data_IF_554369201300
#
_entry.id   IF_554369201300
#
_cell.length_a   1.000
_cell.length_b   1.000
_cell.length_c   1.000
_cell.angle_alpha   90.00
_cell.angle_beta   90.00
_cell.angle_gamma   90.00
#
_symmetry.space_group_name_H-M   'P 1'
#
loop_
_entity.id
_entity.type
_entity.pdbx_description
1 polymer ?
#
# COMPACT_ATOMS: atom_id res chain seq x y z
N UNK A 1 13.53 21.58 -1.26
CA UNK A 1 14.02 19.80 -1.76
C UNK A 1 12.97 19.51 -2.58
N UNK A 2 13.74 19.41 -4.01
CA UNK A 2 12.88 18.42 -4.76
C UNK A 2 12.89 16.77 -4.73
N UNK A 3 11.48 16.12 -4.62
CA UNK A 3 11.17 14.83 -4.95
C UNK A 3 11.01 14.33 -6.06
N UNK A 4 11.37 13.20 -6.17
CA UNK A 4 11.03 12.47 -7.46
C UNK A 4 9.48 11.77 -6.85
N UNK A 5 8.67 11.47 -8.10
CA UNK A 5 6.85 10.97 -7.47
C UNK A 5 7.30 9.79 -6.99
N UNK A 6 8.15 8.80 -6.78
CA UNK A 6 8.24 7.49 -6.44
C UNK A 6 7.90 8.30 -4.74
N UNK A 7 8.97 9.11 -4.69
CA UNK A 7 9.37 9.32 -2.75
C UNK A 7 8.28 10.19 -2.11
N UNK A 8 7.51 10.99 -3.36
CA UNK A 8 6.15 12.09 -3.08
C UNK A 8 5.09 10.70 -2.82
N UNK A 9 4.61 9.58 -3.79
CA UNK A 9 3.10 8.43 -3.46
C UNK A 9 3.85 7.49 -2.32
N UNK A 10 4.82 7.43 -2.23
CA UNK A 10 5.48 6.51 -0.76
C UNK A 10 5.11 7.79 0.63
N UNK A 11 5.29 9.02 0.33
CA UNK A 11 5.20 9.80 1.59
C UNK A 11 3.88 10.32 1.97
N UNK A 12 3.09 10.22 0.59
CA UNK A 12 1.23 10.60 1.06
C UNK A 12 0.40 9.04 1.32
N UNK A 13 1.38 7.75 1.01
CA UNK A 13 0.60 6.52 1.61
C UNK A 13 0.90 6.28 3.02
N UNK A 14 2.21 6.80 3.43
CA UNK A 14 3.03 6.73 4.62
C UNK A 14 1.80 7.57 5.91
N UNK A 15 1.66 8.97 5.32
CA UNK A 15 0.88 9.82 6.02
C UNK A 15 -0.41 9.34 6.06
N UNK A 16 -1.13 8.42 5.23
CA UNK A 16 -2.89 8.00 5.47
C UNK A 16 -2.60 7.14 5.90
N UNK A 17 -1.77 5.82 5.69
CA UNK A 17 -1.40 5.05 7.18
C UNK A 17 -1.43 5.23 8.34
N UNK A 18 -0.87 6.48 9.01
CA UNK A 18 -0.39 6.77 10.12
C UNK A 18 -1.82 7.78 10.80
N UNK A 19 -2.44 8.70 9.91
CA UNK A 19 -3.43 9.51 10.45
C UNK A 19 -4.71 8.52 10.19
N UNK A 20 -4.98 7.72 9.81
CA UNK A 20 -6.00 6.61 9.62
C UNK A 20 -6.34 5.35 9.97
N UNK A 21 -6.58 4.42 11.49
CA UNK A 21 -6.00 3.15 11.55
C UNK A 21 -6.74 1.80 10.62
N UNK A 22 -8.37 2.67 9.78
CA UNK A 22 -8.81 2.12 8.59
C UNK A 22 -8.24 2.24 7.43
N UNK A 23 -7.34 2.97 7.32
CA UNK A 23 -6.94 3.08 5.75
C UNK A 23 -5.52 1.46 5.84
N UNK A 24 -5.68 0.77 4.70
CA UNK A 24 -4.83 -0.11 4.05
C UNK A 24 -4.35 -0.25 3.03
N UNK A 25 -3.11 -0.71 2.68
CA UNK A 25 -2.47 -1.21 1.12
C UNK A 25 -2.61 -2.56 0.92
N UNK A 26 -3.19 -2.86 -0.10
CA UNK A 26 -3.42 -4.17 -1.18
C UNK A 26 -3.35 -4.24 -2.12
N UNK A 27 -2.50 -5.19 -2.88
CA UNK A 27 -1.78 -5.60 -4.25
C UNK A 27 -0.59 -6.18 -4.43
N UNK A 28 -0.26 -6.58 -5.04
CA UNK A 28 0.67 -7.18 -5.84
C UNK A 28 1.95 -6.97 -5.37
N UNK A 29 2.92 -7.39 -4.58
CA UNK A 29 4.09 -7.31 -4.17
C UNK A 29 4.55 -6.15 -3.34
N UNK A 30 3.51 -5.52 -3.13
CA UNK A 30 3.48 -4.24 -2.40
C UNK A 30 4.21 -4.40 -0.92
N UNK A 31 4.06 -5.54 -0.42
CA UNK A 31 4.45 -5.70 1.05
C UNK A 31 5.57 -6.09 1.15
N UNK A 32 6.44 -7.08 1.35
CA UNK A 32 7.98 -7.48 1.53
C UNK A 32 8.75 -6.80 0.37
N UNK A 33 8.21 -6.69 -0.82
CA UNK A 33 8.92 -6.84 -2.16
C UNK A 33 9.24 -4.92 -2.01
N UNK A 34 7.79 -4.11 -1.92
CA UNK A 34 7.98 -3.11 -1.66
C UNK A 34 7.38 -2.26 -3.18
N UNK A 35 6.60 -3.15 -3.56
CA UNK A 35 6.04 -3.01 -5.63
C UNK A 35 7.02 -2.97 -6.11
N UNK A 36 6.64 -2.68 -7.47
CA UNK A 36 6.99 -3.30 -8.55
C UNK A 36 8.21 -1.82 -8.70
N UNK A 37 7.57 -1.24 -8.82
CA UNK A 37 8.23 0.35 -8.81
C UNK A 37 9.09 1.02 -7.11
N UNK A 38 8.72 0.25 -6.20
CA UNK A 38 9.92 0.61 -5.14
C UNK A 38 8.18 1.71 -4.37
N UNK A 39 7.02 1.61 -4.66
CA UNK A 39 6.48 2.54 -3.97
C UNK A 39 5.91 2.62 -2.29
N UNK A 40 5.82 1.51 -2.50
CA UNK A 40 5.88 1.28 -0.80
C UNK A 40 6.85 0.40 0.06
N UNK A 41 8.17 0.85 -0.31
CA UNK A 41 9.21 -0.04 0.04
C UNK A 41 9.31 0.47 1.55
N UNK A 42 9.38 -0.40 2.78
CA UNK A 42 9.31 -0.31 3.98
C UNK A 42 8.17 0.08 4.95
N UNK A 43 6.78 -0.11 4.05
CA UNK A 43 6.10 0.26 4.88
C UNK A 43 5.32 -0.58 5.55
N UNK A 44 5.37 -1.96 4.87
CA UNK A 44 4.98 -3.13 5.32
C UNK A 44 5.62 -3.61 7.11
N UNK A 45 6.78 -2.98 7.02
CA UNK A 45 7.50 -2.92 7.86
C UNK A 45 7.26 -2.45 9.27
N UNK A 46 6.88 -0.54 8.80
CA UNK A 46 6.26 -0.04 9.24
C UNK A 46 5.25 -0.07 10.20
N UNK A 47 3.85 -0.59 9.51
CA UNK A 47 2.86 -0.50 9.33
C UNK A 47 1.94 -2.17 9.04
N UNK A 48 2.52 -3.13 10.16
CA UNK A 48 2.58 -4.62 10.29
C UNK A 48 0.83 -5.13 10.05
N UNK A 49 0.57 -6.08 8.91
CA UNK A 49 -1.05 -6.15 8.87
C UNK A 49 -1.68 -4.90 7.87
N UNK A 50 -0.98 -3.69 7.95
CA UNK A 50 -1.79 -2.83 7.25
C UNK A 50 -1.01 -2.42 5.37
N UNK A 51 -0.32 -3.37 5.27
CA UNK A 51 0.49 -3.61 3.79
C UNK A 51 0.70 -4.66 2.92
N UNK A 52 -0.77 -5.47 2.54
CA UNK A 52 -0.18 -6.99 2.09
C UNK A 52 -0.15 -6.95 0.66
N UNK A 53 0.33 -8.17 0.46
CA UNK A 53 0.22 -8.75 -0.72
C UNK A 53 -1.07 -9.44 -0.86
N UNK A 54 -1.60 -9.26 -2.43
CA UNK A 54 -2.48 -10.05 -2.40
C UNK A 54 -2.46 -11.74 -3.73
N UNK A 55 -3.12 -12.29 -4.15
CA UNK A 55 -3.10 -12.98 -5.27
C UNK A 55 -3.25 -12.12 -6.55
N UNK A 56 -2.57 -12.79 -7.71
CA UNK A 56 -3.00 -12.58 -8.91
C UNK A 56 -3.84 -12.56 -9.39
N UNK A 57 -4.92 -11.53 -9.38
CA UNK A 57 -6.26 -11.42 -9.44
C UNK A 57 -6.91 -10.31 -9.57
N UNK A 58 -6.89 -9.47 -10.21
CA UNK A 58 -7.64 -7.90 -10.26
C UNK A 58 -9.15 -7.85 -10.02
N UNK A 59 -9.49 -8.28 -10.39
CA UNK A 59 -11.48 -8.75 -9.92
C UNK A 59 -11.36 -9.23 -8.19
N UNK A 60 -10.31 -9.74 -7.90
CA UNK A 60 -10.71 -10.53 -6.17
C UNK A 60 -9.72 -8.76 -6.06
N UNK A 61 -8.88 -8.34 -5.98
CA UNK A 61 -8.21 -6.88 -5.49
C UNK A 61 -9.15 -6.35 -5.30
N UNK A 62 -9.93 -6.09 -6.38
CA UNK A 62 -10.66 -4.73 -6.78
C UNK A 62 -12.09 -5.33 -5.68
N UNK A 63 -12.30 -6.24 -5.95
CA UNK A 63 -13.94 -7.01 -5.25
C UNK A 63 -13.60 -6.76 -3.50
N UNK A 64 -12.30 -7.05 -3.26
CA UNK A 64 -11.62 -6.99 -1.83
C UNK A 64 -11.86 -5.07 -0.95
N UNK A 65 -11.60 -4.45 -2.00
CA UNK A 65 -11.19 -3.10 -1.72
C UNK A 65 -12.35 -2.72 -1.65
N UNK A 66 -13.24 -2.61 -2.20
CA UNK A 66 -14.65 -2.37 -2.57
C UNK A 66 -15.51 -2.98 -1.33
N UNK A 67 -15.38 -4.42 -1.16
CA UNK A 67 -16.12 -5.22 -0.03
C UNK A 67 -15.64 -4.65 1.39
N UNK A 68 -14.64 -4.00 1.09
CA UNK A 68 -13.76 -3.27 2.95
C UNK A 68 -14.07 -1.74 3.25
N UNK A 69 -14.69 -1.44 1.49
CA UNK A 69 -15.10 -0.26 2.12
C UNK A 69 -16.70 0.24 2.36
N UNK A 70 -17.42 -0.98 2.14
CA UNK A 70 -19.00 -0.63 2.67
C UNK A 70 -19.11 -1.03 4.45
#
# INVERSE_FOLDING_TARGET
MSVTYLEAIRAAQEKALQDDPNVFLYGQDIGRFGGAFKATRNLAEKFPGRVMDSPISEDAMVGLAVGAAL
#
